data_IF_793850907007
#
_entry.id   IF_793850907007
#
_cell.length_a   1.000
_cell.length_b   1.000
_cell.length_c   1.000
_cell.angle_alpha   90.00
_cell.angle_beta   90.00
_cell.angle_gamma   90.00
#
_symmetry.space_group_name_H-M   'P 1'
#
loop_
_entity.id
_entity.type
_entity.pdbx_description
1 polymer ?
#
# COMPACT_ATOMS: atom_id res chain seq x y z
N UNK A 1 -31.32 26.97 -7.95
CA UNK A 1 -30.67 26.99 -6.95
C UNK A 1 -29.25 27.18 -6.98
N UNK A 2 -28.22 28.23 -6.28
CA UNK A 2 -27.11 28.35 -6.53
C UNK A 2 -26.06 27.43 -5.67
N UNK A 3 -25.50 26.36 -5.54
CA UNK A 3 -25.11 25.29 -4.65
C UNK A 3 -24.46 24.44 -6.02
N UNK A 4 -23.20 24.74 -6.31
CA UNK A 4 -22.72 23.32 -6.90
C UNK A 4 -23.53 21.79 -7.35
N UNK A 5 -22.98 21.01 -7.79
CA UNK A 5 -23.54 19.80 -7.68
C UNK A 5 -22.35 18.89 -7.01
N UNK A 6 -22.78 17.87 -6.12
CA UNK A 6 -21.55 17.60 -5.27
C UNK A 6 -20.48 16.41 -6.11
N UNK A 7 -21.36 15.89 -7.04
CA UNK A 7 -20.13 15.01 -7.99
C UNK A 7 -19.09 15.75 -8.38
N UNK A 8 -18.85 17.63 -8.76
CA UNK A 8 -18.37 18.08 -9.22
C UNK A 8 -16.93 18.35 -7.98
N UNK A 9 -16.55 17.72 -6.78
CA UNK A 9 -16.04 17.51 -5.93
C UNK A 9 -14.56 16.62 -6.44
N UNK A 10 -15.18 15.56 -7.45
CA UNK A 10 -14.16 14.28 -7.31
C UNK A 10 -14.23 14.31 -9.73
N UNK A 11 -15.24 14.31 -10.12
CA UNK A 11 -15.65 14.66 -11.15
C UNK A 11 -14.76 15.71 -12.15
N UNK A 12 -13.85 15.32 -13.21
CA UNK A 12 -13.10 16.30 -13.96
C UNK A 12 -14.11 16.86 -15.03
N UNK A 13 -14.23 17.94 -14.82
CA UNK A 13 -14.93 18.24 -16.14
C UNK A 13 -14.56 18.23 -17.01
N UNK A 14 -14.93 18.11 -18.88
CA UNK A 14 -14.63 17.99 -20.16
C UNK A 14 -13.43 19.30 -20.40
N UNK A 15 -12.13 18.53 -21.22
CA UNK A 15 -11.31 19.34 -21.24
C UNK A 15 -9.72 19.82 -20.27
N UNK A 16 -10.83 19.62 -19.17
CA UNK A 16 -9.40 19.40 -18.00
C UNK A 16 -8.82 18.34 -17.78
N UNK A 17 -7.37 18.81 -17.32
CA UNK A 17 -6.33 17.16 -16.95
C UNK A 17 -6.18 17.41 -15.42
N UNK A 18 -6.38 16.37 -15.02
CA UNK A 18 -5.82 16.05 -13.72
C UNK A 18 -4.66 16.77 -13.36
N UNK A 19 -3.48 16.79 -13.54
CA UNK A 19 -2.21 17.62 -13.09
C UNK A 19 -2.07 18.59 -14.43
N UNK A 20 -1.91 19.55 -13.51
CA UNK A 20 -0.94 20.52 -14.41
C UNK A 20 0.14 20.87 -13.81
N UNK A 21 1.48 20.94 -14.67
CA UNK A 21 2.73 21.34 -13.88
C UNK A 21 3.03 22.58 -14.10
N UNK A 22 3.32 23.62 -13.53
CA UNK A 22 4.20 25.09 -13.43
C UNK A 22 5.68 25.21 -13.07
N UNK A 23 6.10 25.81 -13.86
CA UNK A 23 7.42 25.83 -13.77
C UNK A 23 8.34 27.16 -12.67
N UNK A 24 8.40 26.77 -11.50
CA UNK A 24 8.70 28.74 -10.71
C UNK A 24 9.62 29.17 -11.94
N UNK A 25 9.66 30.67 -12.05
CA UNK A 25 10.99 31.17 -12.55
C UNK A 25 11.87 31.57 -11.72
N UNK A 26 11.78 31.63 -10.14
CA UNK A 26 12.42 32.24 -9.35
C UNK A 26 12.96 31.50 -9.16
N UNK A 27 12.94 30.03 -8.94
CA UNK A 27 13.48 29.17 -8.14
C UNK A 27 13.98 27.62 -9.32
N UNK A 28 15.40 27.82 -8.76
CA UNK A 28 16.18 26.48 -9.22
C UNK A 28 15.51 24.99 -8.97
N UNK A 29 14.89 23.98 -9.91
CA UNK A 29 14.65 23.08 -9.48
C UNK A 29 13.19 22.98 -8.83
N UNK A 30 12.45 24.04 -9.39
CA UNK A 30 11.66 23.62 -8.56
C UNK A 30 9.89 24.08 -9.63
N UNK A 31 9.18 23.15 -8.89
CA UNK A 31 7.79 22.58 -9.95
C UNK A 31 6.84 23.17 -9.08
N UNK A 32 5.48 23.42 -9.16
CA UNK A 32 4.47 23.78 -8.46
C UNK A 32 3.40 22.42 -9.89
N UNK A 33 2.84 21.39 -9.02
CA UNK A 33 1.65 20.26 -9.78
C UNK A 33 0.59 20.95 -8.70
N UNK A 34 -0.51 21.37 -10.11
CA UNK A 34 -2.04 21.90 -9.51
C UNK A 34 -2.63 20.38 -9.91
N UNK A 35 -3.24 19.89 -8.92
CA UNK A 35 -3.90 18.80 -8.81
C UNK A 35 -5.14 19.13 -8.71
N UNK A 36 -6.31 18.44 -9.82
CA UNK A 36 -7.88 19.10 -9.99
C UNK A 36 -8.68 17.96 -9.23
N UNK A 37 -9.93 18.23 -8.45
CA UNK A 37 -10.87 17.19 -8.28
C UNK A 37 -9.66 16.67 -7.04
N UNK A 38 -9.01 17.09 -6.26
CA UNK A 38 -8.17 16.59 -4.81
C UNK A 38 -8.26 17.69 -4.10
N UNK A 39 -7.94 16.40 -2.82
CA UNK A 39 -8.48 17.75 -1.25
C UNK A 39 -6.71 17.17 -0.40
N UNK A 40 -6.89 17.84 0.44
CA UNK A 40 -6.21 17.72 1.76
C UNK A 40 -5.73 16.29 1.79
N UNK A 41 -6.19 14.98 1.04
CA UNK A 41 -6.27 13.49 1.69
C UNK A 41 -4.81 13.73 1.40
N UNK A 42 -5.28 13.62 -0.08
CA UNK A 42 -3.37 12.95 -0.89
C UNK A 42 -2.97 14.28 -0.72
N UNK A 43 -3.12 15.15 -0.61
CA UNK A 43 -1.98 16.51 -0.61
C UNK A 43 -0.98 16.32 0.76
N UNK A 44 -1.59 15.99 1.88
CA UNK A 44 -1.03 15.83 2.92
C UNK A 44 -0.06 14.59 2.89
N UNK A 45 -0.64 13.65 2.49
CA UNK A 45 0.25 12.20 2.47
C UNK A 45 1.30 12.44 1.70
N UNK A 46 1.43 13.18 0.52
CA UNK A 46 2.59 12.98 -0.46
C UNK A 46 3.20 14.38 0.20
N UNK A 47 2.99 15.79 1.06
CA UNK A 47 3.83 16.22 1.72
C UNK A 47 4.63 15.71 2.68
N UNK A 48 4.05 14.75 3.57
CA UNK A 48 4.65 14.05 4.51
C UNK A 48 5.86 12.92 3.97
N UNK A 49 5.66 11.76 2.44
CA UNK A 49 6.11 11.43 1.88
C UNK A 49 7.27 11.97 1.08
N UNK A 50 7.39 13.14 0.33
CA UNK A 50 8.46 14.47 0.15
C UNK A 50 9.59 14.21 1.03
N UNK A 51 9.20 14.89 2.17
CA UNK A 51 9.55 15.39 3.38
C UNK A 51 10.78 14.06 4.06
N UNK A 52 10.42 13.07 3.69
CA UNK A 52 11.35 11.52 3.99
C UNK A 52 12.48 11.37 3.25
N UNK A 53 12.33 12.06 2.09
CA UNK A 53 13.32 12.41 0.77
C UNK A 53 14.64 13.02 0.90
N UNK A 54 15.80 12.77 1.20
CA UNK A 54 17.12 14.09 1.65
C UNK A 54 17.48 14.50 0.50
N UNK A 55 17.07 14.30 -0.85
CA UNK A 55 17.12 15.18 -1.91
C UNK A 55 15.96 15.83 -1.88
N UNK A 56 15.05 16.31 -1.62
CA UNK A 56 13.72 17.26 -1.65
C UNK A 56 14.09 18.33 -0.50
N UNK A 57 14.32 19.44 -0.87
CA UNK A 57 14.88 20.32 -0.21
C UNK A 57 13.72 21.64 0.23
N UNK A 58 12.48 21.45 -0.11
CA UNK A 58 11.23 21.71 -0.19
C UNK A 58 9.92 21.19 -0.46
N UNK A 59 8.86 20.93 0.48
CA UNK A 59 7.44 20.42 -0.40
C UNK A 59 6.46 20.71 0.73
N UNK A 60 5.60 21.44 -0.02
CA UNK A 60 4.36 22.40 0.81
C UNK A 60 3.33 21.93 0.06
N UNK A 61 1.73 22.19 0.35
CA UNK A 61 0.77 22.21 -0.74
C UNK A 61 -0.16 23.64 -0.10
N UNK A 62 -1.05 23.73 -0.70
CA UNK A 62 -2.22 24.87 -0.51
C UNK A 62 -3.29 24.00 -1.20
N UNK A 63 -4.16 24.08 -0.40
CA UNK A 63 -6.20 24.77 -1.26
C UNK A 63 -6.20 26.21 -1.40
N UNK A 64 -6.08 26.58 -2.54
CA UNK A 64 -6.38 28.34 -2.80
C UNK A 64 -7.51 28.31 -2.31
N UNK A 65 -8.84 27.80 -2.43
CA UNK A 65 -10.12 28.15 -1.67
C UNK A 65 -10.48 27.33 -1.39
N UNK A 66 -11.39 27.05 -0.50
CA UNK A 66 -12.29 26.22 -0.19
C UNK A 66 -13.27 25.16 -1.12
N UNK A 67 -13.87 26.42 -1.94
CA UNK A 67 -15.02 26.00 -2.60
C UNK A 67 -14.42 26.04 -4.10
N UNK A 68 -12.99 25.77 -4.33
CA UNK A 68 -12.33 25.38 -5.25
C UNK A 68 -11.35 23.65 -4.71
N UNK A 69 -11.93 22.83 -5.65
CA UNK A 69 -11.39 21.98 -5.64
C UNK A 69 -10.87 21.42 -6.25
N UNK A 70 -9.53 21.76 -5.93
CA UNK A 70 -7.79 21.32 -6.18
C UNK A 70 -7.03 21.66 -5.23
N UNK A 71 -5.80 21.01 -5.68
CA UNK A 71 -4.71 21.53 -4.66
C UNK A 71 -3.58 21.81 -5.36
N UNK A 72 -2.48 22.82 -4.77
CA UNK A 72 -1.38 23.36 -5.36
C UNK A 72 -0.21 22.47 -4.34
N UNK A 73 0.38 21.70 -4.88
CA UNK A 73 1.62 20.93 -4.58
C UNK A 73 2.89 21.85 -4.92
N UNK A 74 3.50 22.38 -3.97
CA UNK A 74 5.08 23.27 -4.81
C UNK A 74 5.98 22.00 -3.82
N UNK A 75 7.64 22.14 -5.30
CA UNK A 75 8.09 20.88 -4.87
C UNK A 75 9.57 21.43 -5.08
N UNK A 76 10.74 21.43 -4.47
CA UNK A 76 11.80 21.57 -4.65
C UNK A 76 12.92 20.68 -4.10
N UNK A 77 13.59 20.03 -5.32
CA UNK A 77 14.73 19.06 -5.45
C UNK A 77 16.26 19.84 -5.39
N UNK A 78 17.44 18.77 -5.02
CA UNK A 78 18.55 19.21 -5.20
C UNK A 78 18.55 18.77 -6.57
N UNK A 79 20.22 19.58 -7.13
CA UNK A 79 20.88 19.53 -8.38
C UNK A 79 20.43 17.66 -9.27
N UNK A 80 20.49 16.95 -8.19
CA UNK A 80 21.00 15.33 -8.47
C UNK A 80 19.54 14.77 -8.66
N UNK A 81 18.70 15.21 -8.84
CA UNK A 81 16.74 14.45 -9.01
C UNK A 81 15.75 15.86 -9.51
N UNK A 82 14.97 15.48 -10.20
CA UNK A 82 14.13 16.08 -11.08
C UNK A 82 13.09 16.01 -9.93
N UNK A 83 12.50 17.35 -9.60
CA UNK A 83 10.71 17.35 -8.60
C UNK A 83 9.72 16.66 -9.25
N UNK A 84 9.72 16.03 -10.88
CA UNK A 84 9.09 14.57 -11.10
C UNK A 84 8.88 13.57 -10.78
N UNK A 85 10.70 13.08 -10.67
CA UNK A 85 10.92 11.96 -10.41
C UNK A 85 10.73 11.75 -8.76
N UNK A 86 11.30 12.34 -7.71
CA UNK A 86 10.99 12.78 -6.34
C UNK A 86 9.46 12.46 -6.24
N UNK A 87 8.73 12.91 -7.02
CA UNK A 87 7.04 12.42 -6.58
C UNK A 87 6.78 11.37 -7.38
N UNK A 88 7.37 10.93 -8.30
CA UNK A 88 6.96 9.57 -8.76
C UNK A 88 7.60 8.70 -7.99
N UNK A 89 8.66 8.70 -7.27
CA UNK A 89 9.64 7.93 -6.12
C UNK A 89 8.39 7.55 -5.02
N UNK A 90 8.08 8.74 -4.28
CA UNK A 90 7.21 8.89 -3.10
C UNK A 90 5.84 8.44 -3.45
N UNK A 91 5.15 8.37 -5.07
CA UNK A 91 4.17 7.54 -4.57
C UNK A 91 4.33 6.26 -4.92
N UNK A 92 5.38 5.70 -5.52
CA UNK A 92 5.61 3.97 -5.65
C UNK A 92 5.95 3.54 -3.93
N UNK A 93 6.66 4.85 -3.22
CA UNK A 93 6.39 4.34 -2.06
C UNK A 93 5.20 4.18 -1.43
N UNK A 94 4.55 5.26 -1.35
CA UNK A 94 3.36 4.86 -0.45
C UNK A 94 2.66 3.78 -1.02
N UNK A 95 2.43 3.32 -2.28
CA UNK A 95 1.81 2.06 -2.86
C UNK A 95 2.16 0.49 -2.01
N UNK A 96 3.24 0.82 -1.96
CA UNK A 96 4.11 -0.13 -1.23
C UNK A 96 4.07 0.09 0.61
N UNK A 97 3.69 0.82 0.98
CA UNK A 97 3.92 1.41 2.13
C UNK A 97 2.19 0.89 2.77
N UNK A 98 1.21 1.34 1.59
CA UNK A 98 -0.25 1.02 1.55
C UNK A 98 -0.54 -0.42 1.53
N UNK A 99 0.34 -1.35 0.56
CA UNK A 99 -0.16 -2.72 0.31
C UNK A 99 0.68 -3.66 1.88
N UNK A 100 1.65 -3.00 2.04
CA UNK A 100 2.32 -3.78 3.21
C UNK A 100 1.04 -3.69 4.78
N UNK A 101 0.34 -2.59 4.81
CA UNK A 101 -0.25 -2.21 5.58
C UNK A 101 -1.70 -3.62 5.74
N UNK A 102 -2.36 -3.02 3.81
CA UNK A 102 -3.44 -4.08 3.67
C UNK A 102 -2.96 -5.98 4.13
N UNK A 103 -1.72 -6.03 3.86
CA UNK A 103 -1.47 -7.40 3.75
C UNK A 103 -1.60 -7.80 5.45
N UNK A 104 -1.06 -6.68 6.27
CA UNK A 104 -0.37 -7.32 7.42
C UNK A 104 -2.19 -7.01 8.19
N UNK A 105 -3.09 -6.03 7.36
CA UNK A 105 -4.90 -6.26 8.43
C UNK A 105 -5.29 -7.52 7.77
N UNK A 106 -4.99 -7.92 6.90
CA UNK A 106 -5.50 -8.98 6.14
C UNK A 106 -5.66 -10.48 6.88
N UNK A 107 -3.88 -10.27 6.98
CA UNK A 107 -3.65 -11.22 7.82
C UNK A 107 -4.02 -11.21 9.21
N UNK A 108 -4.35 -10.41 9.53
CA UNK A 108 -4.84 -10.31 11.28
C UNK A 108 -6.34 -10.49 11.35
N UNK A 109 -7.07 -10.15 9.85
CA UNK A 109 -8.35 -10.65 9.90
C UNK A 109 -8.81 -12.30 9.73
N UNK A 110 -8.05 -12.42 9.06
CA UNK A 110 -8.09 -14.16 8.78
C UNK A 110 -7.43 -14.99 9.81
N UNK A 111 -6.89 -14.38 11.35
CA UNK A 111 -6.55 -14.69 12.10
C UNK A 111 -7.39 -15.19 13.31
N UNK A 112 -8.34 -13.68 13.33
CA UNK A 112 -9.36 -13.96 13.93
C UNK A 112 -10.82 -14.61 13.33
N UNK A 113 -11.11 -15.09 11.82
CA UNK A 113 -12.04 -15.40 11.74
C UNK A 113 -11.32 -17.43 11.41
N UNK A 114 -10.00 -17.74 11.54
CA UNK A 114 -9.73 -18.62 11.69
C UNK A 114 -10.12 -18.98 12.96
N UNK A 115 -11.21 -20.39 13.15
CA UNK A 115 -11.95 -20.57 14.30
C UNK A 115 -10.97 -21.10 15.62
N UNK A 116 -10.50 -19.79 16.78
CA UNK A 116 -9.73 -20.40 17.45
C UNK A 116 -10.33 -21.88 18.27
N UNK A 117 -9.47 -22.98 18.21
CA UNK A 117 -9.34 -23.97 18.31
C UNK A 117 -9.34 -24.34 20.27
N UNK A 118 -10.32 -23.64 20.65
CA UNK A 118 -10.79 -23.54 21.76
C UNK A 118 -11.92 -24.29 22.78
N UNK A 119 -11.63 -25.87 21.83
CA UNK A 119 -12.40 -26.84 22.78
C UNK A 119 -11.35 -28.30 22.48
N UNK A 120 -10.40 -27.83 23.03
CA UNK A 120 -9.27 -29.04 23.57
C UNK A 120 -8.22 -28.93 25.01
N UNK A 121 -9.08 -27.78 25.45
CA UNK A 121 -8.91 -27.64 27.35
C UNK A 121 -9.21 -27.88 28.11
N UNK A 122 -10.46 -28.86 27.90
CA UNK A 122 -10.99 -29.12 29.01
C UNK A 122 -11.66 -30.48 29.47
N UNK A 123 -10.40 -31.29 29.07
CA UNK A 123 -10.13 -33.01 29.21
C UNK A 123 -9.13 -32.90 30.10
N UNK A 124 -8.50 -32.43 30.88
CA UNK A 124 -7.10 -33.15 31.27
C UNK A 124 -7.11 -32.73 32.91
N UNK A 125 -8.25 -33.16 33.65
CA UNK A 125 -8.50 -32.92 34.98
C UNK A 125 -9.34 -34.21 35.73
N UNK A 126 -9.25 -35.69 35.04
CA UNK A 126 -9.70 -36.44 36.13
C UNK A 126 -8.92 -37.90 34.90
N UNK A 127 -7.89 -38.58 35.43
CA UNK A 127 -7.93 -38.85 36.98
C UNK A 127 -7.54 -40.24 37.27
N UNK A 128 -6.16 -40.63 38.28
CA UNK A 128 -5.59 -41.68 38.84
C UNK A 128 -5.39 -43.21 37.88
N UNK A 129 -4.51 -43.05 38.21
CA UNK A 129 -3.32 -44.26 38.29
C UNK A 129 -2.96 -46.07 37.54
N UNK A 130 -2.14 -46.11 36.91
CA UNK A 130 -1.62 -47.04 37.03
C UNK A 130 -0.17 -47.80 36.30
N UNK A 131 0.85 -47.81 36.43
CA UNK A 131 2.35 -48.79 36.58
C UNK A 131 2.48 -49.02 34.65
N UNK A 132 3.87 -49.15 34.72
CA UNK A 132 4.64 -49.15 33.77
C UNK A 132 5.05 -50.20 33.13
N UNK A 133 5.62 -49.57 31.80
CA UNK A 133 6.13 -51.09 31.06
C UNK A 133 7.52 -49.51 30.09
N UNK A 134 8.53 -50.39 30.24
CA UNK A 134 9.26 -49.45 28.93
C UNK A 134 9.17 -50.34 27.72
N UNK A 135 9.15 -49.75 26.56
CA UNK A 135 10.53 -50.37 25.72
C UNK A 135 10.80 -49.29 24.71
N UNK A 136 12.28 -49.09 24.77
CA UNK A 136 13.17 -48.12 23.69
C UNK A 136 13.81 -49.08 22.55
N UNK A 137 13.58 -48.52 21.28
CA UNK A 137 14.52 -49.13 20.19
C UNK A 137 13.18 -49.76 19.40
N UNK A 138 12.91 -49.33 18.19
CA UNK A 138 13.29 -49.87 16.90
C UNK A 138 13.14 -48.47 15.86
N UNK A 139 14.00 -48.97 15.06
CA UNK A 139 14.71 -47.94 13.33
C UNK A 139 14.20 -48.35 12.61
N UNK A 140 12.81 -48.28 12.28
CA UNK A 140 12.73 -48.79 10.70
C UNK A 140 13.16 -47.35 9.30
N UNK A 141 13.91 -47.98 8.63
CA UNK A 141 14.31 -46.77 7.62
C UNK A 141 14.52 -47.76 6.30
N UNK A 142 13.52 -47.06 5.75
CA UNK A 142 13.58 -47.30 4.31
C UNK A 142 12.03 -46.78 3.77
N UNK A 143 11.49 -46.41 2.11
CA UNK A 143 12.53 -46.72 0.71
C UNK A 143 12.03 -45.31 0.01
N UNK A 144 13.48 -44.99 -0.26
CA UNK A 144 12.78 -43.90 -1.36
C UNK A 144 12.16 -44.32 -2.36
N UNK A 145 11.09 -43.99 -3.26
CA UNK A 145 10.12 -44.31 -4.44
C UNK A 145 10.34 -43.29 -5.55
N UNK A 146 10.49 -43.40 -6.38
CA UNK A 146 11.26 -42.66 -7.97
C UNK A 146 9.78 -42.20 -8.86
N UNK A 147 9.70 -41.32 -9.52
CA UNK A 147 9.90 -40.63 -10.68
C UNK A 147 8.38 -41.06 -10.94
N UNK A 148 7.12 -40.11 -11.01
CA UNK A 148 6.89 -39.25 -12.89
C UNK A 148 5.62 -39.33 -13.28
N UNK A 149 5.46 -37.86 -13.44
CA UNK A 149 3.75 -37.62 -14.03
C UNK A 149 3.66 -36.40 -14.63
N UNK A 150 3.51 -36.12 -15.92
CA UNK A 150 3.57 -34.34 -16.72
C UNK A 150 1.87 -34.63 -16.37
N UNK A 151 1.29 -33.20 -16.84
CA UNK A 151 -0.13 -33.00 -17.01
C UNK A 151 0.19 -30.72 -16.65
N UNK A 152 0.17 -30.32 -18.31
CA UNK A 152 0.07 -29.27 -18.05
C UNK A 152 -1.05 -28.27 -18.09
N UNK A 153 -1.00 -27.13 -17.26
CA UNK A 153 -2.12 -25.95 -17.62
C UNK A 153 -1.20 -24.90 -17.92
N UNK A 154 -1.25 -24.35 -19.29
CA UNK A 154 -0.90 -22.89 -19.67
C UNK A 154 -2.11 -22.10 -19.03
N UNK A 155 -2.21 -21.28 -17.78
CA UNK A 155 -3.24 -20.37 -17.93
C UNK A 155 -2.38 -18.44 -17.94
N UNK A 156 -3.02 -18.10 -18.79
CA UNK A 156 -1.97 -17.12 -19.73
C UNK A 156 -2.56 -15.94 -19.02
N UNK A 157 -1.10 -14.58 -18.86
CA UNK A 157 -1.11 -13.46 -17.72
C UNK A 157 -1.47 -12.31 -19.25
N UNK A 158 -2.62 -11.82 -18.43
CA UNK A 158 -3.19 -10.83 -19.61
C UNK A 158 -2.90 -9.25 -18.23
N UNK A 159 -2.14 -8.77 -18.93
CA UNK A 159 -2.05 -7.29 -18.62
C UNK A 159 -2.17 -6.35 -19.30
N UNK A 160 -3.54 -5.54 -19.69
CA UNK A 160 -3.77 -4.63 -20.31
C UNK A 160 -2.52 -2.67 -20.07
N UNK A 161 -2.62 -2.32 -21.12
CA UNK A 161 -1.23 -1.06 -21.02
C UNK A 161 -2.29 -0.09 -20.65
#
# INVERSE_FOLDING_TARGET
MNAPERYEMFTLPEGVRKISILKDPKMANCLQFNIQREDHTIANILRYQLLKNPLVLFAAYRSPHPLEYYVELKVQTTAKTTPIDAVREAIQALMVEYGNIRSAFDAEIYRLDAPTGEDTRRTARTGYGGFGSMDAQSNDFGSSGDMGGRGGRADDVDMDF
#
